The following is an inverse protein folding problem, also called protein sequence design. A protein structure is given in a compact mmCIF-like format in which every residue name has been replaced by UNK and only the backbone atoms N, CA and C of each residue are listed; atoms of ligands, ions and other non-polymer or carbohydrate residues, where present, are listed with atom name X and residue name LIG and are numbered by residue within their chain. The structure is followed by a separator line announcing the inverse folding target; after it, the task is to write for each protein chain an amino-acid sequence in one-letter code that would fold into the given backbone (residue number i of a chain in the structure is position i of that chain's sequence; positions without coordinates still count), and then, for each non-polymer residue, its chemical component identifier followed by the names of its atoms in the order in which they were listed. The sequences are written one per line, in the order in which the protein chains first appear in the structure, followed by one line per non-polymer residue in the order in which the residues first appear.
data_IF_498914445505
#
_entry.id   IF_498914445505
#
_cell.length_a   1.000
_cell.length_b   1.000
_cell.length_c   1.000
_cell.angle_alpha   90.00
_cell.angle_beta   90.00
_cell.angle_gamma   90.00
#
_symmetry.space_group_name_H-M   'P 1'
#
loop_
_entity.id
_entity.type
_entity.pdbx_description
1 polymer ?
#
# COMPACT_ATOMS: atom_id res chain seq x y z
N UNK A 1 2.86 -14.16 -10.47
CA UNK A 1 4.37 -13.60 -9.85
C UNK A 1 4.02 -11.85 -8.96
N UNK A 2 5.11 -12.02 -8.19
CA UNK A 2 5.01 -10.21 -7.33
C UNK A 2 6.34 -9.69 -8.30
N UNK A 3 5.53 -8.57 -8.24
CA UNK A 3 6.89 -7.57 -8.60
C UNK A 3 6.77 -6.41 -7.54
N UNK A 4 8.20 -6.18 -7.38
CA UNK A 4 8.48 -4.83 -6.19
C UNK A 4 8.40 -3.34 -6.94
N UNK A 5 8.09 -1.98 -7.17
CA UNK A 5 8.49 -1.15 -7.38
C UNK A 5 9.11 -0.07 -6.21
N UNK A 6 9.71 0.31 -6.51
CA UNK A 6 10.04 1.66 -5.55
C UNK A 6 9.08 2.83 -5.46
N UNK A 7 8.37 2.83 -4.55
CA UNK A 7 7.55 4.26 -4.72
C UNK A 7 8.70 5.42 -4.58
N UNK A 8 7.66 6.57 -4.72
CA UNK A 8 8.18 7.86 -4.43
C UNK A 8 7.21 8.95 -3.89
N UNK A 9 5.98 8.04 -3.60
CA UNK A 9 5.08 9.26 -3.28
C UNK A 9 3.91 8.44 -2.43
N UNK A 10 4.61 7.28 -1.84
CA UNK A 10 3.78 7.05 -0.70
C UNK A 10 4.33 6.41 0.30
N UNK A 11 4.68 7.14 1.51
CA UNK A 11 5.78 6.60 3.08
C UNK A 11 4.97 5.26 3.49
N UNK A 12 4.20 4.36 3.66
CA UNK A 12 3.48 3.62 4.46
C UNK A 12 2.91 4.20 5.36
N UNK A 13 2.45 5.67 5.43
CA UNK A 13 1.43 5.68 6.08
C UNK A 13 -0.12 5.16 5.80
N UNK A 14 -0.64 4.38 6.85
CA UNK A 14 -1.61 3.36 6.82
C UNK A 14 -2.72 4.00 7.35
N UNK A 15 -4.18 4.14 7.26
CA UNK A 15 -4.59 4.65 8.80
C UNK A 15 -5.30 3.38 9.62
N UNK A 16 -4.86 3.91 10.89
CA UNK A 16 -4.92 2.83 12.01
C UNK A 16 -6.66 2.22 11.80
N UNK A 17 -7.53 2.64 11.52
CA UNK A 17 -8.78 2.45 10.83
C UNK A 17 -8.56 0.92 9.57
N UNK A 18 -7.96 0.98 9.19
CA UNK A 18 -7.93 -0.02 8.09
C UNK A 18 -7.40 -1.23 8.40
N UNK A 19 -7.70 -2.36 8.17
CA UNK A 19 -7.34 -3.93 8.51
C UNK A 19 -6.11 -4.25 7.36
N UNK A 20 -4.84 -4.49 7.70
CA UNK A 20 -3.96 -5.28 6.91
C UNK A 20 -2.86 -6.04 7.60
N UNK A 21 -2.61 -7.15 7.28
CA UNK A 21 -1.31 -8.31 7.67
C UNK A 21 -0.04 -7.97 7.54
N UNK A 22 0.75 -7.88 8.55
CA UNK A 22 2.10 -7.51 8.32
C UNK A 22 3.24 -8.87 8.71
N UNK A 23 4.06 -9.26 7.74
CA UNK A 23 4.20 -10.51 7.38
C UNK A 23 6.15 -10.10 7.71
N UNK A 24 6.33 -11.00 8.57
CA UNK A 24 8.01 -10.63 8.39
C UNK A 24 8.78 -11.39 7.34
N UNK A 25 9.57 -11.31 6.71
CA UNK A 25 10.82 -11.92 5.72
C UNK A 25 11.75 -12.77 6.95
N UNK A 26 11.71 -13.88 6.24
CA UNK A 26 13.32 -14.23 6.86
C UNK A 26 14.45 -13.93 6.47
N UNK A 27 15.19 -13.53 8.15
CA UNK A 27 16.27 -12.89 7.87
C UNK A 27 17.08 -13.13 7.42
N UNK A 28 17.15 -14.98 7.28
CA UNK A 28 18.34 -15.56 6.99
C UNK A 28 18.47 -15.37 5.29
N UNK A 29 17.42 -15.20 4.29
CA UNK A 29 17.06 -14.72 2.76
C UNK A 29 18.25 -13.49 2.38
N UNK A 30 18.71 -13.51 1.29
CA UNK A 30 20.06 -12.39 1.03
C UNK A 30 19.32 -11.50 0.14
N UNK A 31 18.58 -11.86 0.12
CA UNK A 31 17.55 -10.60 -0.52
C UNK A 31 16.73 -9.48 0.77
N UNK A 32 16.41 -9.92 1.82
CA UNK A 32 16.54 -9.36 2.87
C UNK A 32 17.25 -8.95 3.67
N UNK A 33 18.56 -9.34 4.07
CA UNK A 33 19.77 -8.91 4.63
C UNK A 33 20.13 -7.92 3.47
N UNK A 34 20.20 -7.77 1.82
CA UNK A 34 20.70 -6.57 1.20
C UNK A 34 19.92 -5.45 1.44
N UNK A 35 18.36 -5.61 1.29
CA UNK A 35 17.21 -4.58 1.56
C UNK A 35 17.86 -4.10 3.02
N UNK A 36 17.76 -4.37 3.97
CA UNK A 36 18.02 -4.11 5.33
C UNK A 36 19.33 -3.46 5.30
N UNK A 37 20.16 -3.78 4.65
CA UNK A 37 21.45 -3.25 4.60
C UNK A 37 21.59 -1.69 4.02
N UNK A 38 21.21 -2.03 2.65
CA UNK A 38 21.66 -0.87 1.45
C UNK A 38 20.55 0.40 1.38
N UNK A 39 18.90 -0.25 1.98
CA UNK A 39 17.79 0.38 1.21
C UNK A 39 17.03 0.51 2.88
N UNK A 40 17.18 0.73 3.96
CA UNK A 40 16.44 1.07 4.66
C UNK A 40 15.16 2.56 4.94
N UNK A 41 15.53 3.53 4.20
CA UNK A 41 14.65 4.39 3.53
C UNK A 41 13.84 4.34 2.83
N UNK A 42 13.87 2.93 1.62
CA UNK A 42 12.85 2.48 0.53
C UNK A 42 11.78 1.90 1.08
N UNK A 43 10.63 1.96 0.67
CA UNK A 43 9.50 1.74 0.26
C UNK A 43 9.27 0.81 -0.99
N UNK A 44 9.08 -0.23 -1.03
CA UNK A 44 8.49 -0.77 -2.50
C UNK A 44 6.83 -1.06 -2.39
N UNK A 45 6.27 -0.78 -3.13
CA UNK A 45 4.53 -1.00 -3.32
C UNK A 45 4.84 -2.58 -4.69
N UNK A 46 4.00 -3.30 -3.61
CA UNK A 46 3.77 -5.02 -4.21
C UNK A 46 2.63 -5.02 -5.08
N UNK A 47 2.94 -5.79 -6.36
CA UNK A 47 1.88 -6.05 -7.35
C UNK A 47 1.67 -6.99 -8.04
N UNK A 48 0.78 -7.30 -8.32
CA UNK A 48 0.50 -9.03 -8.90
C UNK A 48 0.94 -8.81 -10.28
N UNK A 49 1.83 -9.37 -10.87
CA UNK A 49 2.08 -9.57 -12.23
C UNK A 49 1.23 -10.62 -13.27
N UNK A 50 0.11 -10.42 -13.53
CA UNK A 50 -0.62 -11.27 -14.44
C UNK A 50 -0.05 -12.33 -15.85
N UNK A 51 0.20 -13.69 -16.01
CA UNK A 51 0.35 -14.00 -17.15
C UNK A 51 0.58 -13.55 -18.83
N UNK A 52 -1.18 -12.87 -18.55
CA UNK A 52 -1.47 -12.27 -19.44
C UNK A 52 -1.22 -10.86 -19.97
N UNK A 53 0.02 -11.23 -20.41
CA UNK A 53 0.97 -9.40 -20.51
C UNK A 53 -0.48 -8.59 -21.19
N UNK A 54 -0.74 -7.34 -20.69
CA UNK A 54 -1.15 -6.58 -21.42
C UNK A 54 -2.21 -5.36 -20.71
N UNK A 55 -2.19 -5.33 -19.61
CA UNK A 55 -2.92 -4.54 -18.39
C UNK A 55 -1.64 -3.48 -18.14
N UNK A 56 -1.99 -2.35 -18.37
CA UNK A 56 -0.98 -1.01 -17.57
C UNK A 56 -1.03 -0.81 -16.38
N UNK A 57 -2.33 -1.35 -15.87
CA UNK A 57 -2.64 -0.73 -14.49
C UNK A 57 -2.58 -2.06 -13.61
N UNK A 58 -2.15 -3.09 -13.66
CA UNK A 58 -1.71 -3.58 -12.07
C UNK A 58 -1.76 -2.46 -10.60
N UNK A 59 -2.40 -2.63 -10.04
CA UNK A 59 -2.39 -1.88 -8.81
C UNK A 59 -1.96 -2.73 -7.40
N UNK A 60 -1.34 -1.71 -6.75
CA UNK A 60 -0.34 -3.08 -5.62
C UNK A 60 -1.49 -3.13 -4.52
N UNK A 61 -1.27 -4.60 -4.14
CA UNK A 61 -1.82 -4.81 -3.00
C UNK A 61 -0.87 -5.05 -2.17
N UNK A 62 -0.08 -3.92 -1.38
CA UNK A 62 0.87 -4.17 -0.35
C UNK A 62 2.17 -3.14 -0.48
N UNK A 63 2.97 -3.36 0.36
CA UNK A 63 3.90 -2.58 0.33
C UNK A 63 4.93 -3.25 1.06
N UNK A 64 6.66 -3.48 0.69
CA UNK A 64 7.53 -3.70 1.35
C UNK A 64 8.85 -2.63 2.44
N UNK A 65 8.69 -2.77 3.48
CA UNK A 65 8.97 -1.57 4.20
C UNK A 65 10.58 -2.20 5.21
N UNK A 66 11.81 -1.88 5.14
CA UNK A 66 12.72 -1.84 6.45
C UNK A 66 11.74 -1.35 7.68
N UNK A 67 11.80 -2.18 8.74
CA UNK A 67 11.39 -1.53 10.27
C UNK A 67 12.35 -0.84 10.62
N UNK A 68 11.66 0.41 11.63
CA UNK A 68 12.68 1.41 11.74
C UNK A 68 13.98 1.00 12.69
N UNK A 69 14.58 -0.14 13.27
CA UNK A 69 15.46 -0.69 13.74
C UNK A 69 16.24 -1.28 12.70
N UNK A 70 15.77 -1.49 11.62
CA UNK A 70 16.55 -1.84 10.63
C UNK A 70 16.97 -3.14 10.39
N UNK A 71 16.20 -4.00 11.34
CA UNK A 71 16.65 -5.43 11.08
C UNK A 71 15.84 -6.62 10.59
N UNK A 72 14.43 -5.87 10.30
CA UNK A 72 13.48 -6.76 9.90
C UNK A 72 12.85 -6.06 8.38
N UNK A 73 12.91 -6.72 7.58
CA UNK A 73 12.00 -6.40 5.94
C UNK A 73 10.47 -6.98 6.18
N UNK A 74 9.69 -6.08 6.31
CA UNK A 74 8.01 -6.50 6.82
C UNK A 74 7.24 -6.14 5.15
N UNK A 75 6.42 -7.35 5.16
CA UNK A 75 5.53 -6.89 4.24
C UNK A 75 4.58 -6.98 4.68
N UNK A 76 3.75 -5.53 3.89
CA UNK A 76 2.50 -5.19 4.54
C UNK A 76 1.48 -5.69 3.53
N UNK A 77 0.63 -6.18 4.20
CA UNK A 77 -0.69 -6.83 2.69
C UNK A 77 -1.73 -6.28 2.99
N UNK A 78 -2.34 -5.28 1.96
CA UNK A 78 -3.43 -4.53 1.97
C UNK A 78 -4.46 -5.01 1.24
N UNK A 79 -5.70 -4.27 1.35
CA UNK A 79 -6.43 -4.41 -0.01
C UNK A 79 -5.75 -4.19 -1.14
N UNK A 80 -6.36 -4.68 -2.14
CA UNK A 80 -5.82 -4.22 -3.70
C UNK A 80 -6.46 -2.94 -3.79
N UNK A 81 -5.47 -2.38 -4.91
CA UNK A 81 -5.43 -0.74 -5.23
C UNK A 81 -5.79 0.22 -3.84
N UNK A 82 -4.83 -0.37 -2.84
CA UNK A 82 -5.31 0.29 -1.11
C UNK A 82 -4.59 1.78 -1.27
N UNK A 83 -4.08 2.68 -2.19
CA UNK A 83 -3.80 4.14 -2.48
C UNK A 83 -5.02 4.82 -2.68
N UNK A 84 -5.99 4.03 -3.58
CA UNK A 84 -7.09 4.82 -3.92
C UNK A 84 -8.05 4.71 -2.98
N UNK A 85 -8.27 3.58 -2.45
CA UNK A 85 -9.02 3.27 -1.04
C UNK A 85 -8.70 3.83 0.02
N UNK A 86 -7.80 4.02 0.74
CA UNK A 86 -7.20 4.97 1.51
C UNK A 86 -7.34 6.71 1.29
N UNK A 87 -7.33 6.95 -0.22
CA UNK A 87 -7.67 8.29 -0.36
C UNK A 87 -9.27 8.26 0.05
N UNK A 88 -9.60 7.62 -0.62
CA UNK A 88 -11.82 7.87 -0.50
C UNK A 88 -11.62 7.21 0.57
N UNK A 89 -11.55 7.07 1.45
CA UNK A 89 -11.91 6.97 2.76
C UNK A 89 -11.11 8.04 3.85
N UNK A 90 -10.29 9.28 3.33
CA UNK A 90 -10.05 10.41 3.61
C UNK A 90 -10.93 11.21 3.37
N UNK A 91 -11.43 11.21 2.06
CA UNK A 91 -12.77 12.19 1.72
C UNK A 91 -13.86 11.84 1.97
N UNK A 92 -14.05 10.56 1.95
CA UNK A 92 -15.54 10.05 3.06
C UNK A 92 -15.80 10.69 4.26
N UNK A 93 -14.38 10.69 5.13
CA UNK A 93 -14.12 11.24 6.58
C UNK A 93 -14.26 12.45 6.97
N UNK A 94 -13.51 13.82 5.78
CA UNK A 94 -13.49 15.03 5.96
C UNK A 94 -14.99 15.19 5.02
N UNK A 95 -15.52 14.54 4.40
CA UNK A 95 -17.04 15.20 4.06
C UNK A 95 -18.21 15.40 5.03
N UNK A 96 -18.26 14.06 5.63
CA UNK A 96 -18.72 13.66 6.70
C UNK A 96 -18.83 14.61 8.16
N UNK A 97 -17.41 14.77 8.33
CA UNK A 97 -17.20 16.22 9.36
C UNK A 97 -17.97 17.49 9.01
N UNK A 98 -17.98 17.72 7.49
CA UNK A 98 -18.29 19.26 7.12
C UNK A 98 -19.59 19.89 6.59
N UNK A 99 -20.52 19.04 7.83
CA UNK A 99 -22.18 18.64 7.78
C UNK A 99 -22.70 17.91 6.08
N UNK A 100 -24.13 17.60 6.57
CA UNK A 100 -24.51 16.60 5.57
C UNK A 100 -25.06 17.18 3.88
N UNK A 101 -24.84 18.01 3.43
CA UNK A 101 -25.05 19.35 2.46
C UNK A 101 -24.33 18.71 1.27
N UNK A 102 -23.25 18.56 1.21
CA UNK A 102 -22.41 17.81 0.25
C UNK A 102 -23.02 16.82 -0.47
N UNK A 103 -23.75 16.95 -1.47
CA UNK A 103 -24.51 15.66 -1.91
C UNK A 103 -23.41 14.68 -2.61
N UNK A 104 -23.36 13.70 -2.24
CA UNK A 104 -23.23 12.38 -2.82
C UNK A 104 -21.95 12.18 -3.64
N UNK A 105 -20.59 12.79 -3.71
CA UNK A 105 -19.37 12.85 -4.10
C UNK A 105 -18.90 11.34 -4.07
N UNK A 106 -18.41 11.45 -2.91
CA UNK A 106 -18.02 10.43 -2.16
C UNK A 106 -18.48 8.81 -2.62
N UNK A 107 -20.21 8.80 -2.42
CA UNK A 107 -20.93 7.79 -3.00
C UNK A 107 -20.62 7.12 -4.13
N UNK A 108 -20.76 8.38 -5.53
CA UNK A 108 -20.15 7.89 -6.72
C UNK A 108 -18.62 7.52 -7.04
N UNK A 109 -17.76 8.34 -6.33
CA UNK A 109 -16.16 7.77 -5.98
C UNK A 109 -15.98 6.37 -5.79
N UNK A 110 -16.61 5.58 -4.38
CA UNK A 110 -16.72 4.52 -3.91
C UNK A 110 -17.38 3.61 -5.65
N UNK A 111 -18.63 4.06 -6.10
CA UNK A 111 -19.52 3.23 -6.60
C UNK A 111 -18.17 3.28 -8.07
N UNK A 112 -17.47 3.71 -8.36
CA UNK A 112 -16.38 4.14 -9.60
C UNK A 112 -15.53 3.22 -9.36
N UNK A 113 -15.10 2.93 -7.84
CA UNK A 113 -13.91 2.09 -7.47
C UNK A 113 -14.46 0.64 -7.51
#
# INVERSE_FOLDING_TARGET
YVTLRRSRDFDGDVPPYIPYDVYQLDPAHPFTELLCRKFRSTLWKAYIRSRKETSPDAEPFGFLKVTPNGKELHLHVLPYNYPTLISLLANWSQEQAKTQTKKQSWRRAFDEY
#
